data_IF_019060550634
#
_entry.id   IF_019060550634
#
_cell.length_a   1.000
_cell.length_b   1.000
_cell.length_c   1.000
_cell.angle_alpha   90.00
_cell.angle_beta   90.00
_cell.angle_gamma   90.00
#
_symmetry.space_group_name_H-M   'P 1'
#
loop_
_entity.id
_entity.type
_entity.pdbx_description
1 polymer ?
#
# COMPACT_ATOMS: atom_id res chain seq x y z
N UNK A 1 -0.38 7.65 1.62
CA UNK A 1 -0.45 6.69 1.19
C UNK A 1 -1.48 7.11 0.11
N UNK A 2 -2.80 7.12 1.08
CA UNK A 2 -4.17 7.51 0.02
C UNK A 2 -3.89 8.61 -1.18
N UNK A 3 -3.09 9.53 -0.66
CA UNK A 3 -3.02 10.43 -1.97
C UNK A 3 -2.56 9.78 -3.22
N UNK A 4 -1.67 9.03 -2.78
CA UNK A 4 -0.79 8.47 -4.24
C UNK A 4 -1.80 7.11 -4.66
N UNK A 5 -2.84 6.72 -4.39
CA UNK A 5 -3.62 5.66 -4.78
C UNK A 5 -4.59 6.32 -5.71
N UNK A 6 -5.18 7.44 -5.37
CA UNK A 6 -6.26 8.69 -5.78
C UNK A 6 -4.97 9.17 -7.05
N UNK A 7 -4.16 9.80 -6.96
CA UNK A 7 -3.64 10.67 -7.94
C UNK A 7 -2.88 9.48 -9.34
N UNK A 8 -2.55 8.30 -8.59
CA UNK A 8 -1.88 7.48 -9.81
C UNK A 8 -3.01 6.29 -10.18
N UNK A 9 -4.23 5.35 -9.73
CA UNK A 9 -4.87 4.75 -9.84
C UNK A 9 -6.21 5.12 -9.73
N UNK A 10 -6.40 6.29 -9.20
CA UNK A 10 -7.57 6.92 -9.58
C UNK A 10 -8.98 6.72 -8.88
N UNK A 11 -8.39 5.87 -7.54
CA UNK A 11 -9.33 5.76 -6.84
C UNK A 11 -10.33 6.85 -5.87
N UNK A 12 -11.67 6.63 -5.74
CA UNK A 12 -12.37 7.67 -5.07
C UNK A 12 -12.05 7.85 -3.98
N UNK A 13 -12.29 9.47 -3.44
CA UNK A 13 -11.37 10.39 -2.26
C UNK A 13 -11.86 9.12 -0.73
N UNK A 14 -13.15 8.91 -0.92
CA UNK A 14 -13.72 7.89 0.46
C UNK A 14 -13.68 6.61 0.39
N UNK A 15 -12.73 6.21 -1.02
CA UNK A 15 -12.37 4.39 -0.70
C UNK A 15 -10.83 4.44 -0.30
N UNK A 16 -11.69 4.72 1.51
CA UNK A 16 -10.30 4.92 2.78
C UNK A 16 -10.44 3.48 3.49
N UNK A 17 -9.54 2.47 2.94
CA UNK A 17 -9.92 1.59 3.80
C UNK A 17 -8.21 1.40 4.61
N UNK A 18 -7.92 1.85 5.95
CA UNK A 18 -6.24 1.26 5.96
C UNK A 18 -6.35 1.17 7.24
N UNK A 19 -5.02 0.27 7.80
CA UNK A 19 -4.58 -0.79 9.00
C UNK A 19 -3.70 0.01 9.03
N UNK A 20 -3.60 0.63 10.41
CA UNK A 20 -2.26 1.42 11.11
C UNK A 20 -1.63 0.05 12.12
N UNK A 21 -0.75 -0.43 12.03
CA UNK A 21 0.62 -1.38 12.79
C UNK A 21 1.69 -0.79 13.30
N UNK A 22 1.86 -0.09 14.08
CA UNK A 22 2.92 0.28 14.74
C UNK A 22 4.01 -1.42 15.23
N UNK A 23 5.12 -1.23 15.35
CA UNK A 23 6.04 -2.22 16.15
C UNK A 23 7.39 -1.69 16.96
N UNK A 24 7.05 -1.86 18.22
CA UNK A 24 7.99 -0.94 19.15
C UNK A 24 9.24 -2.17 19.68
N UNK A 25 9.09 -3.54 18.63
CA UNK A 25 10.41 -3.98 19.22
C UNK A 25 10.15 -5.15 20.29
N UNK A 26 9.13 -4.42 21.10
CA UNK A 26 8.93 -5.62 22.12
C UNK A 26 7.46 -6.48 22.07
N UNK A 27 6.20 -5.88 21.84
CA UNK A 27 4.91 -6.96 21.42
C UNK A 27 5.37 -7.07 19.66
N UNK A 28 6.11 -6.59 19.07
CA UNK A 28 5.77 -6.89 17.55
C UNK A 28 7.39 -6.11 17.35
N UNK A 29 7.50 -7.09 15.69
CA UNK A 29 9.03 -6.70 15.54
C UNK A 29 8.79 -6.69 13.86
N UNK A 30 9.87 -5.57 13.44
CA UNK A 30 9.86 -5.46 12.34
C UNK A 30 11.38 -5.86 11.42
N UNK A 31 11.73 -7.27 10.62
CA UNK A 31 13.05 -6.91 10.00
C UNK A 31 13.08 -6.72 8.84
N UNK A 32 14.31 -6.49 8.40
CA UNK A 32 14.82 -6.05 6.79
C UNK A 32 15.85 -6.66 6.79
N UNK A 33 16.14 -6.95 5.62
CA UNK A 33 17.50 -7.29 4.90
C UNK A 33 17.81 -6.81 3.48
N UNK A 34 18.89 -6.90 3.24
CA UNK A 34 19.64 -6.25 2.12
C UNK A 34 19.23 -6.49 0.88
N UNK A 35 18.48 -7.25 0.69
CA UNK A 35 17.76 -8.19 -0.99
C UNK A 35 17.44 -6.95 -2.31
N UNK A 36 18.41 -7.78 -2.80
CA UNK A 36 18.65 -6.44 -4.47
C UNK A 36 19.29 -5.23 -4.34
N UNK A 37 20.04 -5.49 -2.95
CA UNK A 37 21.70 -4.27 -2.75
C UNK A 37 21.20 -2.91 -2.48
N UNK A 38 19.61 -2.85 -1.64
CA UNK A 38 19.08 -1.89 -0.75
C UNK A 38 19.07 -2.01 0.77
N UNK A 39 20.13 -0.94 0.89
CA UNK A 39 20.76 -1.01 2.40
C UNK A 39 19.10 -0.14 3.54
N UNK A 40 18.36 -0.99 3.77
CA UNK A 40 17.35 -0.56 4.71
C UNK A 40 17.78 -0.22 6.28
N UNK A 41 16.98 0.29 6.81
CA UNK A 41 17.18 0.35 8.61
C UNK A 41 15.94 0.56 9.41
N UNK A 42 15.98 0.74 9.85
CA UNK A 42 14.69 -0.13 11.67
C UNK A 42 13.97 1.02 11.26
N UNK A 43 14.17 2.40 10.38
CA UNK A 43 12.52 3.13 9.90
C UNK A 43 11.82 2.53 8.72
N UNK A 44 11.83 1.51 7.99
CA UNK A 44 11.25 0.16 7.13
C UNK A 44 9.54 0.54 7.89
N UNK A 45 9.25 1.02 6.54
CA UNK A 45 7.63 1.20 6.82
C UNK A 45 7.28 0.00 5.47
N UNK A 46 6.19 -1.32 5.96
CA UNK A 46 6.01 -2.26 4.94
C UNK A 46 4.24 -2.03 5.02
N UNK A 47 4.50 -1.32 3.47
CA UNK A 47 2.64 -0.88 3.06
C UNK A 47 2.45 -2.16 1.64
N UNK A 48 1.44 -2.57 2.49
CA UNK A 48 0.43 -3.62 1.82
C UNK A 48 -0.85 -3.32 1.11
N UNK A 49 -0.93 -3.41 0.23
CA UNK A 49 -1.84 -3.03 -0.67
C UNK A 49 -2.72 -4.61 -1.16
N UNK A 50 -4.12 -4.26 -0.68
CA UNK A 50 -5.03 -5.39 -1.04
C UNK A 50 -5.72 -4.76 -2.48
N UNK A 51 -6.10 -4.79 -3.50
CA UNK A 51 -6.83 -3.99 -4.53
C UNK A 51 -7.77 -5.21 -5.48
N UNK A 52 -8.75 -4.67 -6.20
CA UNK A 52 -9.09 -5.44 -7.57
C UNK A 52 -8.58 -5.04 -8.77
N UNK A 53 -7.70 -6.54 -9.38
CA UNK A 53 -7.25 -6.33 -10.46
C UNK A 53 -7.88 -5.36 -11.92
N UNK A 54 -6.90 -5.11 -12.21
CA UNK A 54 -6.91 -4.52 -13.79
C UNK A 54 -6.02 -3.11 -13.59
N UNK A 55 -4.99 -2.95 -12.75
CA UNK A 55 -4.30 -2.27 -13.01
C UNK A 55 -2.67 -2.43 -13.46
N UNK A 56 -2.49 -0.95 -14.47
CA UNK A 56 -1.23 -1.88 -15.69
C UNK A 56 0.06 -1.67 -14.66
N UNK A 57 1.04 -2.42 -14.97
CA UNK A 57 2.47 -2.55 -14.63
C UNK A 57 2.75 -0.59 -14.87
N UNK A 58 2.36 0.21 -15.26
CA UNK A 58 2.71 1.90 -15.42
C UNK A 58 2.44 2.32 -14.21
N UNK A 59 0.52 2.14 -14.34
CA UNK A 59 0.42 2.08 -13.02
C UNK A 59 0.63 1.68 -11.75
N UNK A 60 0.85 0.89 -11.64
CA UNK A 60 1.73 0.35 -10.51
C UNK A 60 3.06 0.90 -9.74
N UNK A 61 3.84 1.40 -11.49
CA UNK A 61 4.98 1.96 -10.87
C UNK A 61 5.14 3.04 -10.36
N UNK A 62 3.92 3.78 -11.14
CA UNK A 62 3.69 5.24 -10.48
C UNK A 62 2.67 4.97 -9.17
N UNK A 63 2.25 4.45 -8.78
CA UNK A 63 1.83 3.88 -7.23
C UNK A 63 3.11 4.41 -6.68
N UNK A 64 3.82 3.20 -6.83
CA UNK A 64 5.06 2.43 -5.77
C UNK A 64 5.58 3.89 -5.59
N UNK A 65 6.32 4.76 -6.81
CA UNK A 65 6.75 5.79 -7.16
C UNK A 65 6.68 7.30 -6.08
N UNK A 66 5.13 7.24 -6.31
CA UNK A 66 4.26 8.28 -6.15
C UNK A 66 4.46 7.79 -4.04
N UNK A 67 3.91 6.81 -3.75
CA UNK A 67 3.97 6.19 -2.32
C UNK A 67 5.74 6.92 -1.63
N UNK A 68 6.72 6.59 -2.37
CA UNK A 68 7.64 6.87 -1.80
C UNK A 68 7.89 8.00 -1.49
N UNK A 69 7.63 9.02 -2.90
CA UNK A 69 7.58 10.61 -2.50
C UNK A 69 7.16 11.23 -1.54
N UNK A 70 5.78 10.81 -1.14
CA UNK A 70 5.17 11.29 -0.60
C UNK A 70 5.15 11.11 1.17
N UNK A 71 5.92 9.49 1.20
CA UNK A 71 6.09 9.08 2.76
C UNK A 71 7.67 9.81 2.80
N UNK A 72 8.34 10.09 2.15
CA UNK A 72 9.53 10.93 2.72
C UNK A 72 8.92 12.34 2.62
N UNK A 73 8.11 12.77 1.97
CA UNK A 73 7.63 14.58 1.96
C UNK A 73 6.73 14.72 3.19
N UNK A 74 6.03 13.40 3.66
CA UNK A 74 5.05 14.07 5.01
C UNK A 74 5.68 13.59 6.53
N UNK A 75 6.19 12.09 6.11
CA UNK A 75 6.99 11.61 7.55
C UNK A 75 8.66 11.42 7.81
N UNK A 76 9.17 11.77 6.93
CA UNK A 76 10.88 11.68 6.42
C UNK A 76 10.89 10.50 6.36
N UNK A 77 9.78 9.00 5.77
CA UNK A 77 10.24 8.28 5.63
C UNK A 77 11.41 8.38 4.21
N UNK A 78 12.66 7.80 4.37
CA UNK A 78 13.33 7.75 3.43
C UNK A 78 12.81 6.64 2.32
N UNK A 79 13.06 6.75 1.10
CA UNK A 79 12.69 5.98 -0.18
C UNK A 79 13.28 4.42 -0.15
N UNK A 80 14.26 4.42 0.37
CA UNK A 80 14.72 2.88 0.59
C UNK A 80 14.26 2.20 1.59
N UNK A 81 13.53 2.88 2.76
CA UNK A 81 12.66 2.35 3.26
C UNK A 81 11.13 1.60 2.84
N UNK A 82 10.56 2.32 2.23
CA UNK A 82 9.41 1.64 1.81
C UNK A 82 9.09 0.57 0.86
N UNK A 83 8.83 -0.24 1.72
CA UNK A 83 8.29 -1.59 1.03
C UNK A 83 7.10 -2.31 0.67
N UNK A 84 6.38 -1.68 -0.65
CA UNK A 84 5.33 -1.80 -1.45
C UNK A 84 4.94 -3.41 -1.90
N UNK A 85 4.20 -4.19 -1.08
CA UNK A 85 3.40 -5.21 -2.03
C UNK A 85 2.32 -5.36 -2.35
N UNK A 86 1.93 -6.07 -3.60
CA UNK A 86 0.17 -5.49 -4.11
C UNK A 86 -0.54 -7.05 -4.12
N UNK A 87 -1.35 -7.66 -3.54
CA UNK A 87 -2.23 -8.38 -3.96
C UNK A 87 -3.75 -8.11 -4.28
N UNK A 88 -3.71 -8.69 -5.89
CA UNK A 88 -4.87 -8.52 -6.74
C UNK A 88 -5.84 -9.81 -6.28
N UNK A 89 -7.42 -9.16 -6.00
CA UNK A 89 -8.26 -9.90 -6.37
C UNK A 89 -9.21 -10.26 -7.33
N UNK A 90 -10.92 -10.28 -7.34
CA UNK A 90 -11.55 -10.29 -8.07
C UNK A 90 -13.01 -9.37 -7.57
N UNK A 91 -13.93 -8.45 -8.75
CA UNK A 91 -14.79 -8.37 -8.05
C UNK A 91 -16.06 -8.43 -7.20
N UNK A 92 -16.18 -9.73 -6.93
CA UNK A 92 -16.51 -10.74 -6.00
C UNK A 92 -16.36 -11.01 -4.89
N UNK A 93 -14.88 -10.67 -4.69
CA UNK A 93 -14.12 -10.78 -3.39
C UNK A 93 -14.16 -9.51 -2.25
N UNK A 94 -15.20 -8.46 -2.47
CA UNK A 94 -15.67 -7.63 -1.70
C UNK A 94 -16.74 -7.55 -0.97
N UNK A 95 -17.02 -7.45 0.41
CA UNK A 95 -18.08 -6.96 0.74
C UNK A 95 -17.60 -5.76 1.84
N UNK A 96 -17.95 -4.55 0.80
CA UNK A 96 -17.46 -3.10 2.07
C UNK A 96 -19.01 -2.87 2.79
N UNK A 97 -19.58 -3.70 3.35
CA UNK A 97 -21.02 -3.23 4.44
C UNK A 97 -21.83 -4.06 4.27
N UNK A 98 -23.02 -4.03 5.10
CA UNK A 98 -23.67 -4.61 4.66
C UNK A 98 -24.49 -6.41 3.75
N UNK A 99 -23.07 -7.21 4.29
CA UNK A 99 -22.81 -8.35 3.81
C UNK A 99 -22.95 -8.41 2.42
N UNK A 100 -23.38 -6.95 1.49
CA UNK A 100 -23.20 -7.57 0.05
C UNK A 100 -21.85 -7.32 -0.32
N UNK A 101 -21.73 -8.24 -1.58
CA UNK A 101 -20.81 -7.85 -2.50
C UNK A 101 -21.09 -6.76 -3.54
N UNK A 102 -20.63 -5.26 -3.71
CA UNK A 102 -21.33 -4.15 -4.04
C UNK A 102 -20.34 -4.24 -5.70
N UNK A 103 -19.56 -4.76 -6.20
CA UNK A 103 -18.37 -4.57 -6.80
C UNK A 103 -18.98 -6.24 -7.63
N UNK A 104 -19.85 -7.12 -7.46
CA UNK A 104 -20.22 -7.95 -7.86
C UNK A 104 -20.73 -7.83 -9.02
N UNK A 105 -20.79 -8.65 -10.68
CA UNK A 105 -21.58 -8.77 -11.81
C UNK A 105 -22.96 -8.92 -11.09
N UNK A 106 -24.33 -8.20 -11.23
CA UNK A 106 -25.60 -8.94 -11.12
C UNK A 106 -26.00 -10.37 -12.18
#
# INVERSE_FOLDING_TARGET
MHEALQETIGIPADDLFQILTSHDGTTGTLRHGTYFGIERDDDIVYVRITLRAGRTPQQKRALYRRIAELAEAYAGTEPRNVFVTLTENGPADWSLGEGQAQYAPE
#
